data_IF_347848254203
#
_entry.id   IF_347848254203
#
_cell.length_a   1.000
_cell.length_b   1.000
_cell.length_c   1.000
_cell.angle_alpha   90.00
_cell.angle_beta   90.00
_cell.angle_gamma   90.00
#
_symmetry.space_group_name_H-M   'P 1'
#
loop_
_entity.id
_entity.type
_entity.pdbx_description
1 polymer ?
#
# COMPACT_ATOMS: atom_id res chain seq x y z
N UNK A 1 13.84 -13.07 2.96
CA UNK A 1 14.99 -12.79 2.14
C UNK A 1 15.56 -11.02 2.11
N UNK A 2 14.00 -10.04 1.71
CA UNK A 2 14.48 -8.21 1.87
C UNK A 2 14.53 -7.84 2.84
N UNK A 3 13.85 -8.33 3.85
CA UNK A 3 14.13 -7.49 5.02
C UNK A 3 15.15 -7.86 5.71
N UNK A 4 16.25 -9.11 5.78
CA UNK A 4 17.28 -9.66 6.27
C UNK A 4 18.29 -9.14 5.29
N UNK A 5 18.30 -8.56 4.48
CA UNK A 5 18.83 -7.95 3.54
C UNK A 5 19.42 -6.50 4.09
N UNK A 6 18.71 -6.09 4.91
CA UNK A 6 18.71 -5.19 6.10
C UNK A 6 19.40 -5.46 6.86
N UNK A 7 19.82 -6.06 7.65
CA UNK A 7 20.63 -6.95 8.93
C UNK A 7 21.81 -5.97 9.07
N UNK A 8 22.03 -5.17 10.14
CA UNK A 8 23.23 -3.79 10.33
C UNK A 8 22.98 -2.61 9.38
N UNK A 9 22.04 -2.85 8.76
CA UNK A 9 21.80 -0.99 7.78
C UNK A 9 20.14 -0.31 8.35
N UNK A 10 19.42 -1.01 9.73
CA UNK A 10 18.34 -0.74 9.93
C UNK A 10 18.48 0.86 10.65
N UNK A 11 19.43 1.42 11.01
CA UNK A 11 19.78 2.95 11.06
C UNK A 11 19.59 3.83 9.60
N UNK A 12 19.36 2.84 8.06
CA UNK A 12 19.33 3.90 7.02
C UNK A 12 18.00 4.09 7.20
N UNK A 13 17.08 3.75 7.79
CA UNK A 13 15.56 3.55 7.79
C UNK A 13 15.30 5.16 8.32
N UNK A 14 16.21 5.84 9.10
CA UNK A 14 15.66 7.25 9.82
C UNK A 14 16.32 8.25 8.61
N UNK A 15 17.21 7.51 7.72
CA UNK A 15 17.80 9.23 7.30
C UNK A 15 17.27 8.67 5.81
N UNK A 16 17.05 7.53 5.00
CA UNK A 16 16.49 7.10 3.64
C UNK A 16 15.08 6.94 3.53
N UNK A 17 14.31 7.82 2.93
CA UNK A 17 12.77 7.76 3.35
C UNK A 17 12.39 6.66 1.29
N UNK A 18 13.32 6.15 0.79
CA UNK A 18 13.22 5.46 -0.39
C UNK A 18 13.28 4.20 0.33
N UNK A 19 14.32 3.40 1.72
CA UNK A 19 14.24 2.83 1.73
C UNK A 19 13.16 2.58 3.07
N UNK A 20 12.23 3.18 3.48
CA UNK A 20 11.28 3.11 4.28
C UNK A 20 10.28 2.55 3.47
N UNK A 21 10.06 2.90 2.38
CA UNK A 21 8.67 2.48 1.45
C UNK A 21 9.16 0.98 0.70
N UNK A 22 10.37 0.84 0.70
CA UNK A 22 10.92 -0.66 0.24
C UNK A 22 10.72 -1.75 1.56
N UNK A 23 10.54 -0.91 2.73
CA UNK A 23 10.59 -1.91 3.94
C UNK A 23 9.22 -1.81 4.52
N UNK A 24 8.28 -1.23 4.64
CA UNK A 24 7.24 -0.79 4.74
C UNK A 24 6.28 -1.85 3.64
N UNK A 25 6.43 -1.67 2.37
CA UNK A 25 6.24 -2.71 1.20
C UNK A 25 6.69 -3.93 1.62
N UNK A 26 7.91 -4.87 1.93
CA UNK A 26 7.66 -5.99 2.47
C UNK A 26 6.80 -6.59 3.42
N UNK A 27 6.50 -5.41 4.59
CA UNK A 27 5.78 -5.76 5.45
C UNK A 27 4.72 -6.05 4.99
N UNK A 28 3.81 -5.39 4.51
CA UNK A 28 2.35 -5.04 3.55
C UNK A 28 2.53 -6.75 3.36
N UNK A 29 3.48 -7.06 2.35
CA UNK A 29 3.56 -8.46 1.51
C UNK A 29 3.64 -9.81 2.30
N UNK A 30 4.71 -9.63 3.55
CA UNK A 30 4.05 -10.55 4.44
C UNK A 30 2.70 -10.63 4.93
N UNK A 31 2.25 -9.66 5.01
CA UNK A 31 1.12 -9.45 5.86
C UNK A 31 -0.49 -10.10 4.71
N UNK A 32 -0.07 -9.76 3.91
CA UNK A 32 -0.86 -10.17 2.94
C UNK A 32 -1.12 -11.50 2.64
N UNK A 33 0.58 -11.73 2.46
CA UNK A 33 0.70 -12.98 2.15
C UNK A 33 0.83 -14.38 3.13
N UNK A 34 0.52 -13.93 4.36
CA UNK A 34 0.11 -14.49 5.35
C UNK A 34 -1.67 -14.61 5.74
N UNK A 35 -2.27 -13.58 5.82
CA UNK A 35 -3.82 -13.11 5.49
C UNK A 35 -4.64 -14.11 4.39
N UNK A 36 -4.13 -13.83 3.19
CA UNK A 36 -4.39 -14.75 2.19
C UNK A 36 -4.64 -16.62 1.75
N UNK A 37 -3.25 -17.59 2.57
CA UNK A 37 -3.63 -18.80 2.98
C UNK A 37 -4.74 -18.36 4.04
N UNK A 38 -4.82 -17.54 5.07
CA UNK A 38 -5.94 -17.87 6.35
C UNK A 38 -7.30 -17.87 5.66
N UNK A 39 -7.19 -16.68 4.64
CA UNK A 39 -8.55 -16.70 4.17
C UNK A 39 -8.89 -17.77 3.16
N UNK A 40 -8.03 -18.50 2.58
CA UNK A 40 -8.16 -19.86 2.18
C UNK A 40 -8.81 -20.87 3.04
N UNK A 41 -8.45 -20.98 4.00
CA UNK A 41 -9.03 -21.67 4.95
C UNK A 41 -10.68 -22.01 4.77
N UNK A 42 -11.78 -22.92 4.74
CA UNK A 42 -12.59 -22.99 4.79
C UNK A 42 -13.63 -22.42 5.99
N UNK A 43 -13.41 -22.54 7.01
CA UNK A 43 -13.53 -21.77 8.55
C UNK A 43 -13.59 -20.40 8.27
N UNK A 44 -12.32 -19.88 8.08
CA UNK A 44 -12.18 -18.25 7.77
C UNK A 44 -13.32 -17.77 6.77
N UNK A 45 -12.89 -18.82 5.67
CA UNK A 45 -13.55 -18.28 4.30
C UNK A 45 -14.82 -18.07 4.15
N UNK A 46 -15.69 -18.61 4.80
CA UNK A 46 -17.14 -18.76 5.54
C UNK A 46 -17.64 -17.58 6.52
N UNK A 47 -16.47 -17.25 6.79
CA UNK A 47 -16.92 -15.23 7.43
C UNK A 47 -16.22 -14.47 6.36
N UNK A 48 -15.58 -14.56 5.26
CA UNK A 48 -14.64 -13.32 4.60
C UNK A 48 -15.23 -13.86 3.40
N UNK A 49 -15.51 -14.50 3.05
CA UNK A 49 -16.60 -14.57 1.23
C UNK A 49 -17.61 -13.15 1.20
N UNK A 50 -17.65 -12.90 0.42
CA UNK A 50 -18.42 -11.50 -0.46
C UNK A 50 -18.93 -10.55 0.62
N UNK A 51 -17.60 -10.49 2.16
CA UNK A 51 -17.62 -9.39 2.33
C UNK A 51 -16.33 -8.34 2.10
N UNK A 52 -16.15 -6.73 2.84
CA UNK A 52 -15.42 -6.41 2.63
C UNK A 52 -13.95 -6.65 3.06
N UNK A 53 -13.86 -8.04 3.71
CA UNK A 53 -12.49 -8.02 4.20
C UNK A 53 -11.34 -8.21 2.90
N UNK A 54 -12.51 -9.43 1.90
CA UNK A 54 -11.79 -9.91 0.46
C UNK A 54 -11.32 -8.24 -0.07
N UNK A 55 -12.00 -7.39 0.25
CA UNK A 55 -11.27 -5.92 -0.27
C UNK A 55 -10.09 -5.43 0.35
N UNK A 56 -10.21 -5.34 1.56
CA UNK A 56 -8.93 -4.97 2.62
C UNK A 56 -7.83 -6.00 2.47
N UNK A 57 -7.91 -7.13 1.74
CA UNK A 57 -6.88 -7.97 1.71
C UNK A 57 -6.10 -7.72 0.26
N UNK A 58 -7.59 -6.99 -0.50
CA UNK A 58 -6.74 -6.75 -2.18
C UNK A 58 -5.91 -5.89 -1.87
N UNK A 59 -6.04 -4.83 -1.11
CA UNK A 59 -5.60 -3.21 -0.88
C UNK A 59 -4.84 -3.46 -0.45
N UNK A 60 -4.18 -4.38 1.07
CA UNK A 60 -3.20 -4.85 1.14
C UNK A 60 -2.22 -4.94 0.54
N UNK A 61 -2.03 -5.66 -0.55
CA UNK A 61 -1.34 -6.44 -1.09
C UNK A 61 -1.07 -5.25 -2.40
N UNK A 62 -2.21 -4.68 -3.05
CA UNK A 62 -2.31 -3.94 -4.14
C UNK A 62 -1.43 -2.38 -3.76
N UNK A 63 -1.84 -1.79 -2.45
CA UNK A 63 -0.95 -0.24 -2.43
C UNK A 63 -0.13 -0.83 -1.55
N UNK A 64 -0.30 -1.57 -0.15
CA UNK A 64 0.55 -2.13 0.79
C UNK A 64 2.19 -2.22 0.54
N UNK A 65 2.35 -3.47 -1.06
CA UNK A 65 2.74 -3.73 -1.04
C UNK A 65 3.48 -3.74 -2.71
N UNK A 66 2.85 -3.51 -3.76
CA UNK A 66 2.91 -3.51 -5.11
C UNK A 66 3.07 -1.86 -5.01
N UNK A 67 2.53 -1.63 -4.77
CA UNK A 67 2.08 0.23 -5.43
C UNK A 67 3.36 0.51 -4.37
N UNK A 68 3.63 0.56 -3.14
CA UNK A 68 5.07 0.84 -2.19
C UNK A 68 6.41 0.61 -2.62
N UNK A 69 6.41 -0.89 -3.39
CA UNK A 69 7.64 -1.38 -4.10
C UNK A 69 8.17 -0.65 -5.44
N UNK A 70 7.10 -0.57 -6.32
CA UNK A 70 7.22 0.34 -7.40
C UNK A 70 7.43 1.51 -7.16
N UNK A 71 6.63 2.44 -5.88
CA UNK A 71 7.36 3.65 -5.42
C UNK A 71 8.64 3.79 -5.43
N UNK A 72 8.76 3.04 -4.57
CA UNK A 72 10.79 2.51 -3.93
C UNK A 72 11.43 2.92 -4.79
N UNK A 73 10.99 1.81 -5.63
CA UNK A 73 12.09 1.39 -7.11
C UNK A 73 12.17 2.87 -7.85
N UNK A 74 11.21 3.12 -8.16
CA UNK A 74 11.33 4.89 -9.06
C UNK A 74 11.95 6.04 -8.17
N UNK A 75 11.38 6.18 -7.34
CA UNK A 75 12.45 7.08 -6.51
C UNK A 75 13.65 6.77 -6.83
N UNK A 76 14.17 5.81 -6.72
CA UNK A 76 15.55 4.86 -7.03
C UNK A 76 16.28 5.03 -8.01
N UNK A 77 15.20 4.84 -9.23
CA UNK A 77 15.63 4.68 -10.27
C UNK A 77 15.52 5.73 -11.30
N UNK A 78 14.90 6.53 -10.96
CA UNK A 78 14.82 7.84 -12.01
C UNK A 78 15.97 8.80 -12.19
N UNK A 79 15.90 8.97 -10.73
CA UNK A 79 17.24 10.30 -11.39
C UNK A 79 18.39 9.38 -11.63
N UNK A 80 18.50 7.95 -11.39
CA UNK A 80 19.57 7.49 -12.44
C UNK A 80 19.91 7.62 -13.54
N UNK A 81 18.52 7.43 -14.12
CA UNK A 81 18.33 7.00 -15.89
C UNK A 81 18.69 8.81 -16.42
N UNK A 82 17.97 9.55 -15.61
CA UNK A 82 18.15 10.80 -16.04
C UNK A 82 19.97 11.62 -15.63
N UNK A 83 21.11 11.26 -15.13
CA UNK A 83 22.09 11.21 -14.75
C UNK A 83 21.73 11.82 -13.30
N UNK A 84 21.01 12.53 -12.69
CA UNK A 84 21.15 12.95 -11.73
C UNK A 84 21.33 12.39 -10.27
N UNK A 85 22.08 12.60 -9.43
CA UNK A 85 22.61 12.30 -7.99
C UNK A 85 21.43 11.92 -7.21
N UNK A 86 20.18 12.85 -7.23
CA UNK A 86 19.06 12.30 -6.56
C UNK A 86 17.85 12.92 -6.81
N UNK A 87 16.58 12.68 -6.27
CA UNK A 87 15.66 12.99 -6.35
C UNK A 87 15.65 14.65 -5.89
N UNK A 88 14.68 15.63 -7.02
CA UNK A 88 14.75 17.02 -6.36
C UNK A 88 14.20 17.28 -4.63
N UNK A 89 13.20 16.44 -4.20
CA UNK A 89 13.10 16.47 -2.77
C UNK A 89 12.67 15.52 -1.74
N UNK A 90 14.08 15.30 -1.10
CA UNK A 90 13.49 14.39 0.07
C UNK A 90 12.44 14.42 1.03
N UNK A 91 12.16 16.11 1.45
CA UNK A 91 11.23 16.05 1.86
C UNK A 91 9.79 15.80 1.61
N UNK A 92 9.58 15.86 0.47
CA UNK A 92 8.35 15.30 -0.44
C UNK A 92 8.15 14.01 -0.37
N UNK A 93 9.27 13.19 -0.59
CA UNK A 93 9.76 12.01 -0.02
C UNK A 93 8.77 11.12 1.02
N UNK A 94 9.33 11.99 1.78
CA UNK A 94 8.95 11.85 3.45
C UNK A 94 7.82 12.11 3.92
N UNK A 95 6.97 13.28 3.11
CA UNK A 95 6.02 13.41 2.92
C UNK A 95 5.09 12.68 2.05
N UNK A 96 5.04 12.28 1.24
CA UNK A 96 4.31 11.15 0.81
C UNK A 96 4.33 9.83 1.44
N UNK A 97 5.31 9.25 1.30
CA UNK A 97 5.79 7.69 2.52
C UNK A 97 4.85 7.98 3.74
N UNK A 98 4.58 9.53 4.85
CA UNK A 98 3.59 9.29 5.57
C UNK A 98 2.50 9.53 5.03
N UNK A 99 1.81 10.20 3.86
CA UNK A 99 0.72 10.36 3.63
C UNK A 99 -0.18 8.86 2.76
N UNK A 100 0.84 8.19 2.06
CA UNK A 100 0.74 7.19 1.55
C UNK A 100 0.04 5.92 2.44
N UNK A 101 1.09 5.47 3.63
CA UNK A 101 1.14 4.69 4.52
C UNK A 101 -0.10 4.86 5.62
N UNK A 102 -0.40 6.29 5.95
CA UNK A 102 -2.06 6.38 6.28
C UNK A 102 -2.90 6.13 6.31
N UNK A 103 -2.77 6.34 4.45
CA UNK A 103 -4.48 6.00 3.58
C UNK A 103 -4.22 4.34 3.65
N UNK A 104 -3.27 3.87 3.51
CA UNK A 104 -3.14 2.36 3.39
C UNK A 104 -3.52 1.94 4.44
N UNK A 105 -2.66 2.27 5.78
CA UNK A 105 -3.24 1.53 7.52
C UNK A 105 -5.03 2.29 7.01
N UNK A 106 -5.61 3.40 6.84
CA UNK A 106 -7.27 3.92 7.48
C UNK A 106 -7.79 2.64 6.34
N UNK A 107 -7.41 2.39 5.03
CA UNK A 107 -8.11 1.96 4.09
C UNK A 107 -8.40 0.31 4.55
N UNK A 108 -7.35 0.06 5.17
CA UNK A 108 -7.30 -1.86 5.48
C UNK A 108 -7.99 -2.43 6.86
N UNK A 109 -8.03 -1.34 7.96
CA UNK A 109 -8.56 -0.99 9.05
C UNK A 109 -10.18 -1.02 8.83
N UNK A 110 -10.47 -0.01 7.76
CA UNK A 110 -11.87 0.33 7.59
C UNK A 110 -12.50 -0.88 7.02
N UNK A 111 -11.75 -1.99 5.91
CA UNK A 111 -12.32 -3.15 4.82
C UNK A 111 -12.42 -4.06 6.40
N UNK A 112 -11.18 -4.08 7.18
CA UNK A 112 -11.84 -5.56 7.99
C UNK A 112 -12.54 -5.21 9.16
N UNK A 113 -12.73 -4.30 9.63
CA UNK A 113 -14.04 -4.13 10.60
C UNK A 113 -15.18 -4.18 10.06
N UNK A 114 -15.82 -3.26 8.77
CA UNK A 114 -16.47 -3.75 7.70
C UNK A 114 -16.91 -4.90 7.37
N UNK A 115 -15.53 -5.95 7.26
CA UNK A 115 -15.95 -7.52 6.39
C UNK A 115 -16.07 -8.36 7.78
N UNK A 116 -15.36 -8.49 9.00
CA UNK A 116 -16.10 -9.16 10.19
C UNK A 116 -17.56 -8.56 10.51
N UNK A 117 -17.81 -7.92 10.62
CA UNK A 117 -19.58 -7.25 11.10
C UNK A 117 -20.28 -7.56 9.93
N UNK A 118 -19.74 -7.44 8.88
CA UNK A 118 -20.89 -8.12 7.58
C UNK A 118 -20.53 -9.23 7.53
N UNK A 119 -19.86 -10.14 8.01
CA UNK A 119 -20.21 -11.27 7.88
C UNK A 119 -20.72 -12.50 9.52
N UNK A 120 -20.22 -11.68 10.25
CA UNK A 120 -21.08 -11.69 11.49
C UNK A 120 -22.36 -11.32 11.89
N UNK A 121 -22.92 -10.07 10.78
CA UNK A 121 -24.68 -9.76 10.77
C UNK A 121 -24.95 -11.08 9.88
N UNK A 122 -24.18 -11.58 8.88
CA UNK A 122 -25.01 -12.74 7.73
C UNK A 122 -25.53 -13.73 8.39
N UNK A 123 -24.59 -14.17 9.51
CA UNK A 123 -24.91 -15.48 10.37
C UNK A 123 -25.04 -15.58 11.35
N UNK A 124 -25.84 -14.20 11.79
CA UNK A 124 -26.21 -13.90 13.48
C UNK A 124 -27.71 -14.70 13.34
N UNK A 125 -28.05 -15.43 14.27
CA UNK A 125 -29.29 -16.17 14.46
C UNK A 125 -29.76 -16.39 16.12
N UNK A 126 -30.87 -15.83 16.14
CA UNK A 126 -31.45 -15.87 17.45
C UNK A 126 -31.93 -17.02 18.08
N UNK A 127 -32.04 -17.12 19.39
CA UNK A 127 -32.11 -18.42 19.62
C UNK A 127 -33.44 -19.08 19.12
N UNK A 128 -34.44 -18.96 18.84
CA UNK A 128 -35.57 -19.54 18.10
C UNK A 128 -35.24 -19.85 16.32
N UNK A 129 -33.73 -19.21 16.03
CA UNK A 129 -33.18 -19.87 15.09
C UNK A 129 -33.54 -19.26 13.41
N UNK A 130 -34.52 -17.96 13.94
CA UNK A 130 -34.56 -16.59 12.75
C UNK A 130 -32.98 -15.93 12.71
N UNK A 131 -32.86 -15.29 11.61
CA UNK A 131 -31.59 -14.41 11.40
C UNK A 131 -31.93 -13.34 12.23
N UNK A 132 -30.62 -12.88 13.26
CA UNK A 132 -31.17 -11.55 13.86
C UNK A 132 -30.81 -10.48 12.98
N UNK A 133 -30.04 -10.23 12.01
CA UNK A 133 -30.35 -8.61 10.74
C UNK A 133 -30.57 -8.97 9.61
N UNK A 134 -31.68 -8.11 9.67
CA UNK A 134 -31.67 -8.17 8.10
C UNK A 134 -30.62 -7.63 7.05
N UNK A 135 -30.72 -7.62 5.91
CA UNK A 135 -29.40 -7.12 5.29
C UNK A 135 -29.30 -6.15 5.13
N UNK A 136 -29.99 -5.00 5.11
CA UNK A 136 -30.44 -3.06 5.10
C UNK A 136 -29.38 -2.96 5.59
N UNK A 137 -29.93 -3.51 7.65
CA UNK A 137 -29.34 -3.21 8.83
C UNK A 137 -27.97 -3.63 8.50
N UNK A 138 -27.33 -4.18 7.96
CA UNK A 138 -25.76 -4.67 7.41
C UNK A 138 -25.03 -3.87 6.84
N UNK A 139 -26.06 -3.29 5.38
CA UNK A 139 -25.35 -2.02 4.69
C UNK A 139 -25.54 -0.76 5.54
N UNK A 140 -26.66 -0.51 6.16
CA UNK A 140 -26.69 0.72 7.23
C UNK A 140 -25.13 0.75 8.05
N UNK A 141 -24.93 -0.32 8.44
CA UNK A 141 -24.19 -0.28 9.78
C UNK A 141 -22.26 -0.52 9.14
N UNK A 142 -22.07 -0.67 7.48
CA UNK A 142 -20.85 -0.53 7.24
C UNK A 142 -21.00 0.68 6.41
N UNK A 143 -22.02 1.78 6.39
CA UNK A 143 -21.80 3.03 5.58
C UNK A 143 -20.67 3.67 6.16
N UNK A 144 -19.99 3.64 7.33
CA UNK A 144 -19.46 4.92 8.07
C UNK A 144 -18.09 4.31 7.45
N UNK A 145 -17.69 3.04 7.21
CA UNK A 145 -16.62 2.16 6.96
C UNK A 145 -16.28 2.66 5.24
N UNK A 146 -16.92 2.67 4.38
CA UNK A 146 -16.88 3.42 3.50
C UNK A 146 -16.44 4.74 2.75
N UNK A 147 -17.01 5.26 4.14
CA UNK A 147 -16.21 7.16 4.12
C UNK A 147 -14.61 6.75 4.61
N UNK A 148 -14.27 6.16 5.73
CA UNK A 148 -12.99 5.92 6.20
C UNK A 148 -12.38 5.45 5.16
N UNK A 149 -12.91 4.41 3.98
CA UNK A 149 -12.28 3.71 2.94
C UNK A 149 -11.85 4.95 1.86
N UNK A 150 -12.62 5.37 1.64
CA UNK A 150 -12.95 7.10 0.57
C UNK A 150 -11.23 8.01 1.08
N UNK A 151 -11.74 8.48 2.52
CA UNK A 151 -10.26 9.03 3.00
C UNK A 151 -8.93 8.32 2.98
N UNK A 152 -9.12 7.42 2.83
CA UNK A 152 -8.39 6.62 3.31
C UNK A 152 -7.01 6.52 1.84
N UNK A 153 -8.06 6.18 0.53
CA UNK A 153 -8.43 6.40 -0.32
C UNK A 153 -7.82 7.30 -1.33
N UNK A 154 -8.23 8.40 -1.26
CA UNK A 154 -7.79 9.54 -1.11
C UNK A 154 -6.42 10.33 -0.67
N UNK A 155 -6.32 9.95 0.58
CA UNK A 155 -4.78 10.22 1.01
C UNK A 155 -3.74 9.75 0.34
N UNK A 156 -3.93 8.22 -0.19
CA UNK A 156 -2.95 7.94 -0.80
C UNK A 156 -2.97 8.25 -2.26
N UNK A 157 -3.63 8.65 -3.03
CA UNK A 157 -4.32 9.46 -4.08
C UNK A 157 -3.66 10.84 -3.90
N UNK A 158 -3.30 11.56 -2.86
CA UNK A 158 -2.84 12.56 -2.46
C UNK A 158 -1.32 12.65 -2.57
N UNK A 159 -0.73 10.80 -1.84
CA UNK A 159 0.67 11.15 -1.73
C UNK A 159 1.25 10.08 -4.00
N UNK A 160 0.19 10.11 -4.25
CA UNK A 160 0.55 10.19 -5.82
C UNK A 160 0.63 11.51 -6.89
N UNK A 161 -0.02 12.41 -5.93
CA UNK A 161 -0.32 13.89 -6.72
C UNK A 161 1.34 14.74 -6.51
N UNK A 162 1.42 14.27 -4.96
CA UNK A 162 3.00 14.47 -4.34
C UNK A 162 4.40 13.95 -4.79
N UNK A 163 4.00 12.73 -5.01
CA UNK A 163 4.98 11.65 -5.99
C UNK A 163 5.53 12.63 -7.74
N UNK A 164 4.38 12.47 -7.93
CA UNK A 164 4.19 12.55 -9.77
C UNK A 164 4.82 14.41 -9.71
N UNK A 165 4.44 15.39 -9.03
CA UNK A 165 5.15 16.84 -8.90
C UNK A 165 6.33 16.50 -8.35
N UNK A 166 7.27 15.81 -7.60
CA UNK A 166 8.62 16.16 -7.46
C UNK A 166 9.01 14.93 -8.33
N UNK A 167 8.40 14.00 -9.24
CA UNK A 167 9.38 13.20 -10.56
C UNK A 167 9.46 14.25 -11.45
N UNK A 168 8.43 14.96 -11.72
CA UNK A 168 8.39 16.31 -12.86
C UNK A 168 9.20 17.26 -12.61
N UNK A 169 9.41 17.33 -11.73
CA UNK A 169 10.58 18.37 -11.00
C UNK A 169 11.78 17.98 -11.30
N UNK A 170 12.10 16.12 -10.46
CA UNK A 170 13.41 16.16 -11.06
C UNK A 170 13.77 15.90 -12.24
N UNK A 171 13.07 15.75 -13.30
CA UNK A 171 13.32 15.11 -14.46
C UNK A 171 13.42 16.70 -15.09
N UNK A 172 12.72 18.02 -15.26
CA UNK A 172 12.89 18.97 -15.63
C UNK A 172 14.02 19.81 -15.16
N UNK A 173 15.03 19.35 -14.31
CA UNK A 173 16.23 19.50 -13.78
C UNK A 173 17.07 19.13 -14.33
N UNK A 174 16.77 17.62 -14.98
CA UNK A 174 17.89 17.23 -15.61
C UNK A 174 18.27 17.69 -17.38
N UNK A 175 19.66 17.97 -17.65
CA UNK A 175 19.97 18.36 -18.82
C UNK A 175 20.71 17.35 -19.54
N UNK A 176 20.06 17.96 -21.16
CA UNK A 176 20.52 16.74 -21.90
C UNK A 176 21.83 15.97 -21.79
N UNK A 177 21.65 15.08 -21.45
CA UNK A 177 23.05 14.24 -21.46
C UNK A 177 23.57 14.00 -22.69
N UNK A 178 24.34 14.51 -22.62
CA UNK A 178 25.84 14.11 -23.81
C UNK A 178 25.78 12.81 -23.55
N UNK A 179 25.11 11.63 -25.00
CA UNK A 179 25.29 10.07 -24.62
C UNK A 179 27.12 9.88 -24.74
N UNK A 180 27.42 9.30 -23.57
CA UNK A 180 28.83 8.76 -23.24
C UNK A 180 28.47 7.30 -24.02
N UNK A 181 29.21 7.29 -25.25
CA UNK A 181 29.08 5.63 -26.00
C UNK A 181 29.69 5.13 -25.11
N UNK A 182 29.29 3.96 -24.46
CA UNK A 182 29.42 3.28 -23.70
C UNK A 182 29.71 1.74 -24.31
N UNK A 183 29.82 2.09 -25.73
CA UNK A 183 30.18 1.13 -26.51
C UNK A 183 31.84 0.78 -26.29
N UNK A 184 32.61 -0.19 -25.76
CA UNK A 184 33.97 -0.33 -25.92
C UNK A 184 34.41 -0.11 -27.81
N UNK A 185 34.55 0.82 -27.91
CA UNK A 185 35.50 0.34 -29.27
C UNK A 185 36.60 -0.92 -28.92
N UNK A 186 36.15 -2.00 -29.53
CA UNK A 186 37.53 -2.83 -29.54
C UNK A 186 38.64 -2.70 -30.55
N UNK A 187 40.00 -2.63 -30.32
CA UNK A 187 40.83 -1.76 -31.26
C UNK A 187 40.79 -3.13 -31.81
#
# INVERSE_FOLDING_TARGET
NGIMTLSGAWSKLRTDPVLRFMIVSLSFYGMSTFEGPMMSIKTVNALSHYTDWTVGHVHSGALGWVSLISMGAMYSLIPNLYGLKAVYSKSLVELHFWIATIGIVLYIASMWIAGVMQGLMWRAVNEDGTLTYSFIESVEKTFPFYLIRLCGGLLFLIGMLVMAWNIWRTIAAARPAEVRDLIPQTA
#
